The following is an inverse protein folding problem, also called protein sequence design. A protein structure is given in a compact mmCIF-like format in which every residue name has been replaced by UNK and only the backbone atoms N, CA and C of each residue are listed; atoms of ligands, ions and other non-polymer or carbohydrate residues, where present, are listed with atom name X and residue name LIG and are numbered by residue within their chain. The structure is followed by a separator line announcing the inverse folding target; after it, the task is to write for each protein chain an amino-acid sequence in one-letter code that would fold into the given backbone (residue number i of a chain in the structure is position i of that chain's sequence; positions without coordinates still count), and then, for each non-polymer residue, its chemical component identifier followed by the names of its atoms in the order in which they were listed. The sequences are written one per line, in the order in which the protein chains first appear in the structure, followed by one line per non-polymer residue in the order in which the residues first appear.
data_IF_434398961296
#
_entry.id   IF_434398961296
#
_cell.length_a   1.000
_cell.length_b   1.000
_cell.length_c   1.000
_cell.angle_alpha   90.00
_cell.angle_beta   90.00
_cell.angle_gamma   90.00
#
_symmetry.space_group_name_H-M   'P 1'
#
loop_
_entity.id
_entity.type
_entity.pdbx_description
1 polymer ?
#
# COMPACT_ATOMS: atom_id res chain seq x y z
N UNK A 1 28.25 -21.63 -65.38
CA UNK A 1 29.34 -20.45 -65.89
C UNK A 1 29.06 -18.98 -65.94
N UNK A 2 29.25 -18.63 -65.53
CA UNK A 2 29.80 -17.11 -65.73
C UNK A 2 28.53 -15.97 -66.40
N UNK A 3 28.78 -14.60 -65.52
CA UNK A 3 29.63 -13.85 -64.98
C UNK A 3 28.48 -12.75 -64.14
N UNK A 4 29.25 -12.24 -62.66
CA UNK A 4 30.35 -11.16 -62.72
C UNK A 4 29.08 -9.73 -63.43
N UNK A 5 28.94 -8.42 -63.57
CA UNK A 5 28.97 -7.87 -61.92
C UNK A 5 28.23 -6.80 -61.67
N UNK A 6 28.13 -5.87 -60.62
CA UNK A 6 28.08 -4.34 -60.25
C UNK A 6 27.67 -4.11 -59.11
N UNK A 7 29.55 -3.10 -58.71
CA UNK A 7 29.92 -2.55 -57.79
C UNK A 7 29.36 -1.01 -57.67
N UNK A 8 29.48 -0.63 -57.00
CA UNK A 8 29.65 0.73 -56.08
C UNK A 8 28.30 1.56 -55.73
N UNK A 9 28.35 1.89 -54.66
CA UNK A 9 28.48 3.11 -53.57
C UNK A 9 27.28 4.26 -53.82
N UNK A 10 26.30 4.58 -52.56
CA UNK A 10 26.27 5.44 -52.26
C UNK A 10 25.55 5.39 -50.49
N UNK A 11 26.82 5.96 -50.05
CA UNK A 11 26.27 6.82 -48.72
C UNK A 11 25.08 7.91 -48.60
N UNK A 12 24.31 7.72 -47.60
CA UNK A 12 24.29 8.85 -46.90
C UNK A 12 23.19 8.65 -45.70
N UNK A 13 23.91 8.15 -44.37
CA UNK A 13 22.34 8.88 -43.41
C UNK A 13 21.23 9.08 -43.00
N UNK A 14 20.09 8.10 -42.12
CA UNK A 14 20.63 8.82 -40.74
C UNK A 14 19.29 9.42 -40.14
N UNK A 15 18.04 9.60 -39.29
CA UNK A 15 16.57 9.78 -39.06
C UNK A 15 15.98 8.70 -38.55
N UNK A 16 16.30 9.17 -37.16
CA UNK A 16 15.21 8.78 -35.86
C UNK A 16 14.50 7.48 -35.88
N UNK A 17 14.72 5.84 -35.55
CA UNK A 17 13.55 5.71 -34.72
C UNK A 17 14.97 5.81 -33.69
N UNK A 18 13.74 6.07 -32.28
CA UNK A 18 14.32 6.25 -30.91
C UNK A 18 13.66 7.23 -30.47
N UNK A 19 12.58 6.85 -29.58
CA UNK A 19 12.47 6.15 -28.45
C UNK A 19 11.51 6.22 -27.93
N UNK A 20 10.36 5.38 -27.37
CA UNK A 20 9.45 5.53 -26.32
C UNK A 20 9.78 5.87 -25.14
N UNK A 21 9.73 7.42 -24.30
CA UNK A 21 9.70 7.29 -22.77
C UNK A 21 9.65 6.12 -22.17
N UNK A 22 9.42 4.99 -21.89
CA UNK A 22 9.50 4.52 -20.81
C UNK A 22 9.68 5.12 -19.63
N UNK A 23 9.11 5.67 -19.10
CA UNK A 23 9.65 5.94 -17.72
C UNK A 23 9.17 4.76 -16.79
N UNK A 24 10.92 4.38 -16.48
CA UNK A 24 11.31 3.34 -15.52
C UNK A 24 10.94 3.65 -14.18
N UNK A 25 9.49 3.09 -13.82
CA UNK A 25 9.47 3.35 -12.06
C UNK A 25 10.10 2.31 -11.81
N UNK A 26 11.61 2.76 -11.10
CA UNK A 26 12.29 2.03 -10.25
C UNK A 26 11.41 1.86 -8.96
N UNK A 27 11.04 0.39 -9.38
CA UNK A 27 10.81 -0.24 -7.81
C UNK A 27 11.49 0.10 -7.04
N UNK A 28 10.90 1.13 -6.07
CA UNK A 28 11.73 1.71 -4.31
C UNK A 28 11.23 0.13 -3.60
N UNK A 29 12.66 -0.45 -3.51
CA UNK A 29 12.26 -1.70 -2.90
C UNK A 29 11.33 -1.55 -1.47
N UNK A 30 10.40 -2.04 -1.56
CA UNK A 30 9.23 -1.77 -0.78
C UNK A 30 9.63 -2.18 0.88
N UNK A 31 9.84 -1.61 1.92
CA UNK A 31 10.62 -1.87 3.09
C UNK A 31 9.72 -2.08 3.51
N UNK A 32 9.27 -2.94 4.64
CA UNK A 32 8.40 -3.94 5.39
C UNK A 32 8.57 -2.84 6.29
N UNK A 33 7.43 -2.00 6.85
CA UNK A 33 7.37 -1.36 8.29
C UNK A 33 6.88 -2.03 9.25
N UNK A 34 6.84 -2.55 10.13
CA UNK A 34 6.62 -3.43 11.48
C UNK A 34 5.37 -1.88 11.83
N UNK A 35 3.58 -2.75 12.19
CA UNK A 35 2.72 -1.52 12.38
C UNK A 35 3.08 -0.66 13.68
N UNK A 36 3.82 -1.35 14.53
CA UNK A 36 4.31 -0.78 15.74
C UNK A 36 5.24 0.36 15.89
N UNK A 37 6.08 0.29 14.87
CA UNK A 37 6.87 1.35 14.51
C UNK A 37 6.17 2.53 13.74
N UNK A 38 4.86 2.84 13.49
CA UNK A 38 3.73 3.79 13.17
C UNK A 38 3.56 4.65 14.31
N UNK A 39 3.42 3.76 15.37
CA UNK A 39 3.25 5.01 16.74
C UNK A 39 4.47 5.45 17.61
N UNK A 40 4.19 6.25 18.36
CA UNK A 40 5.00 6.97 19.88
C UNK A 40 4.90 6.05 20.73
N UNK A 41 5.46 5.95 21.95
CA UNK A 41 5.31 5.18 23.05
C UNK A 41 4.09 5.96 23.73
N UNK A 42 3.73 7.43 23.65
CA UNK A 42 2.65 7.79 24.05
C UNK A 42 1.35 7.85 23.15
N UNK A 43 1.17 6.58 22.48
CA UNK A 43 0.00 6.38 21.73
C UNK A 43 -0.16 7.16 20.58
N UNK A 44 1.14 8.35 20.27
CA UNK A 44 0.96 8.84 19.21
C UNK A 44 1.46 8.65 17.72
N UNK A 45 1.35 9.44 16.99
CA UNK A 45 1.89 8.74 15.63
C UNK A 45 2.95 9.49 15.58
N UNK A 46 4.34 8.31 15.36
CA UNK A 46 5.86 8.13 15.30
C UNK A 46 6.79 9.05 14.06
N UNK A 47 7.41 9.90 14.97
CA UNK A 47 8.41 9.98 13.57
C UNK A 47 8.60 9.93 12.20
N UNK A 48 9.01 8.34 11.90
CA UNK A 48 8.76 7.67 10.81
C UNK A 48 7.75 7.72 10.18
N UNK A 49 6.35 7.74 11.07
CA UNK A 49 4.96 7.83 10.23
C UNK A 49 4.87 9.19 9.54
N UNK A 50 5.60 10.12 10.27
CA UNK A 50 4.99 11.47 10.20
C UNK A 50 6.15 11.61 8.60
N UNK A 51 7.03 11.51 8.75
CA UNK A 51 7.97 11.64 7.91
C UNK A 51 7.65 10.42 6.73
N UNK A 52 6.59 9.73 6.59
CA UNK A 52 5.80 8.57 5.27
C UNK A 52 4.53 9.18 5.03
N UNK A 53 4.12 10.28 5.45
CA UNK A 53 3.19 10.73 5.05
C UNK A 53 2.82 10.64 4.17
N UNK A 54 1.50 10.50 3.15
CA UNK A 54 1.53 10.13 1.56
C UNK A 54 2.74 9.38 0.81
N UNK A 55 3.11 8.52 1.56
CA UNK A 55 4.16 7.72 0.63
C UNK A 55 3.44 6.37 0.64
N UNK A 56 3.76 5.39 -0.27
CA UNK A 56 3.60 3.98 -0.29
C UNK A 56 3.90 2.94 0.99
N UNK A 57 3.80 2.33 1.11
CA UNK A 57 4.38 1.37 2.62
C UNK A 57 3.75 -0.19 2.35
N UNK A 58 4.55 -0.64 2.77
CA UNK A 58 4.36 -2.15 3.19
C UNK A 58 4.13 -2.05 4.87
N UNK A 59 3.13 -2.92 5.09
CA UNK A 59 2.98 -3.11 6.63
C UNK A 59 2.35 -4.36 7.09
N UNK A 60 3.25 -5.22 7.92
CA UNK A 60 2.88 -6.59 7.94
C UNK A 60 1.72 -6.93 9.57
N UNK A 61 0.46 -7.66 9.36
CA UNK A 61 0.10 -7.60 10.26
C UNK A 61 -1.03 -9.08 10.42
N UNK A 62 -2.55 -9.18 10.94
CA UNK A 62 -2.90 -10.33 11.10
C UNK A 62 -4.96 -9.21 10.40
N UNK A 63 -5.23 -9.58 9.89
CA UNK A 63 -6.84 -9.33 9.46
C UNK A 63 -7.68 -9.81 10.49
N UNK A 64 -7.67 -8.65 11.17
CA UNK A 64 -9.18 -8.11 12.18
C UNK A 64 -10.82 -8.71 11.54
N UNK A 65 -11.26 -9.60 12.22
CA UNK A 65 -12.51 -10.14 11.51
C UNK A 65 -13.40 -8.76 11.02
N UNK A 66 -13.81 -8.85 9.73
CA UNK A 66 -14.74 -7.53 9.32
C UNK A 66 -15.96 -7.17 9.74
N UNK A 67 -16.07 -5.79 9.87
CA UNK A 67 -17.46 -5.43 10.80
C UNK A 67 -18.69 -5.52 9.62
N UNK A 68 -18.53 -5.67 8.65
CA UNK A 68 -19.37 -5.81 7.68
C UNK A 68 -19.52 -6.99 6.22
N UNK A 69 -20.23 -7.80 6.17
CA UNK A 69 -19.56 -8.11 4.69
C UNK A 69 -19.66 -7.34 3.57
N UNK A 70 -18.21 -8.13 2.74
CA UNK A 70 -18.36 -7.70 1.39
C UNK A 70 -18.05 -5.71 1.63
N UNK A 71 -16.81 -5.64 2.65
CA UNK A 71 -16.39 -4.44 2.69
C UNK A 71 -14.75 -3.82 1.73
N UNK A 72 -14.80 -3.04 1.21
CA UNK A 72 -13.83 -2.46 0.92
C UNK A 72 -12.86 -2.13 1.75
N UNK A 73 -12.60 -2.53 3.61
CA UNK A 73 -12.14 -2.05 4.46
C UNK A 73 -12.26 -3.11 5.08
N UNK A 74 -10.85 -3.21 5.85
CA UNK A 74 -10.73 -4.06 7.28
C UNK A 74 -9.58 -3.31 7.96
N UNK A 75 -9.45 -3.64 9.46
CA UNK A 75 -8.05 -2.92 10.67
C UNK A 75 -7.34 -4.64 10.54
N UNK A 76 -5.82 -3.66 10.17
CA UNK A 76 -4.67 -4.69 10.51
C UNK A 76 -4.53 -4.42 11.43
N UNK A 77 -3.94 -5.90 12.30
CA UNK A 77 -3.54 -5.52 14.27
C UNK A 77 -1.93 -6.40 13.97
N UNK A 78 -1.82 -5.95 15.25
CA UNK A 78 -0.32 -6.05 15.04
C UNK A 78 -0.17 -7.41 16.09
N UNK A 79 -1.60 -8.22 16.56
CA UNK A 79 -1.35 -9.75 17.14
C UNK A 79 -2.48 -9.97 16.18
N UNK A 80 -3.21 -11.45 16.51
CA UNK A 80 -4.50 -11.99 15.71
C UNK A 80 -5.46 -11.59 17.25
N UNK A 81 -6.59 -11.20 16.25
CA UNK A 81 -7.50 -10.92 17.22
C UNK A 81 -8.86 -11.59 16.75
N UNK A 82 -9.77 -12.03 17.63
CA UNK A 82 -10.71 -12.72 17.00
C UNK A 82 -12.07 -11.48 16.75
N UNK A 83 -11.98 -10.60 17.63
CA UNK A 83 -12.90 -9.48 17.48
C UNK A 83 -12.05 -8.22 17.48
N UNK A 84 -12.48 -7.34 16.20
CA UNK A 84 -11.60 -5.86 15.69
C UNK A 84 -12.19 -4.64 17.60
N UNK A 85 -11.47 -4.47 18.00
CA UNK A 85 -11.80 -3.37 19.23
C UNK A 85 -12.02 -2.14 18.33
N UNK A 86 -13.01 -1.59 18.18
CA UNK A 86 -13.98 -0.70 17.42
C UNK A 86 -13.97 0.34 18.64
N UNK A 87 -13.60 1.75 17.81
CA UNK A 87 -13.05 3.08 18.45
C UNK A 87 -14.06 3.92 18.18
N UNK A 88 -14.84 4.41 19.31
CA UNK A 88 -15.72 5.71 19.21
C UNK A 88 -14.97 7.20 19.06
N UNK A 89 -14.24 7.17 19.67
CA UNK A 89 -13.01 8.57 19.96
C UNK A 89 -12.07 8.40 19.53
N UNK A 90 -11.10 9.41 19.24
CA UNK A 90 -9.61 9.94 18.89
C UNK A 90 -8.95 9.34 19.93
N UNK A 91 -9.84 9.37 21.02
CA UNK A 91 -8.48 9.09 22.29
C UNK A 91 -8.79 7.55 22.65
N UNK A 92 -9.65 6.91 22.14
CA UNK A 92 -9.97 5.48 22.33
C UNK A 92 -9.43 4.80 21.26
N UNK A 93 -8.52 5.16 20.32
CA UNK A 93 -7.74 4.60 19.55
C UNK A 93 -6.67 4.05 19.51
N UNK A 94 -6.56 2.76 19.03
CA UNK A 94 -4.99 1.97 20.18
C UNK A 94 -3.85 2.11 19.19
N UNK A 95 -2.66 1.72 19.72
CA UNK A 95 -1.49 2.13 19.07
C UNK A 95 -1.29 0.79 18.32
N UNK A 96 -1.56 -0.22 17.93
CA UNK A 96 -1.35 -1.42 17.58
C UNK A 96 -2.32 -2.00 16.67
N UNK A 97 -3.19 -0.69 15.80
CA UNK A 97 -4.04 -1.15 14.56
C UNK A 97 -3.80 -0.37 13.60
N UNK A 98 -4.05 -0.36 12.24
CA UNK A 98 -4.42 0.36 11.03
C UNK A 98 -5.59 0.25 10.37
N UNK A 99 -6.26 1.25 9.79
CA UNK A 99 -7.34 1.09 8.88
C UNK A 99 -6.53 0.51 7.54
N UNK A 100 -7.60 -0.33 6.84
CA UNK A 100 -6.90 -0.64 5.51
C UNK A 100 -7.91 -0.22 4.49
N UNK A 101 -8.12 0.56 3.43
CA UNK A 101 -8.98 0.73 2.44
C UNK A 101 -8.52 0.29 1.00
N UNK A 102 -9.12 -0.50 0.59
CA UNK A 102 -9.21 -1.10 -0.74
C UNK A 102 -9.47 -1.02 -1.55
N UNK A 103 -9.35 -0.83 -3.02
CA UNK A 103 -9.87 -0.35 -3.82
C UNK A 103 -11.55 -1.54 -4.65
N UNK A 104 -11.28 -2.73 -4.32
CA UNK A 104 -12.26 -3.84 -4.67
C UNK A 104 -12.33 -4.85 -2.90
N UNK A 105 -13.58 -4.89 -3.34
CA UNK A 105 -14.01 -5.66 -1.93
C UNK A 105 -12.86 -6.52 -1.30
N UNK A 106 -13.35 -6.88 -0.19
CA UNK A 106 -12.12 -7.67 0.82
C UNK A 106 -12.58 -9.18 0.89
N UNK A 107 -11.61 -9.92 0.04
CA UNK A 107 -11.25 -11.45 0.67
C UNK A 107 -10.82 -11.95 1.81
N UNK A 108 -11.95 -12.06 2.47
CA UNK A 108 -11.45 -12.36 4.29
C UNK A 108 -10.43 -13.67 4.59
N UNK A 109 -9.24 -12.50 4.79
CA UNK A 109 -8.02 -13.86 5.38
C UNK A 109 -8.14 -13.88 7.07
N UNK A 110 -8.16 -15.15 7.20
CA UNK A 110 -7.91 -16.11 8.60
C UNK A 110 -7.37 -15.36 9.81
N UNK A 111 -8.26 -14.40 10.78
CA UNK A 111 -7.31 -13.67 11.60
C UNK A 111 -5.66 -14.18 12.36
N UNK A 112 -5.79 -15.31 12.11
CA UNK A 112 -4.52 -16.39 12.80
C UNK A 112 -3.12 -16.23 11.58
N UNK A 113 -3.89 -16.17 10.31
CA UNK A 113 -2.92 -15.32 8.74
C UNK A 113 -2.40 -14.34 9.27
N UNK A 114 -0.90 -14.27 8.55
CA UNK A 114 -0.25 -13.34 8.85
C UNK A 114 -0.50 -12.38 7.54
N UNK A 115 -0.48 -11.64 6.97
CA UNK A 115 -0.49 -10.58 5.58
C UNK A 115 0.51 -9.26 5.86
N UNK A 116 0.45 -9.05 4.41
CA UNK A 116 0.99 -8.20 4.66
C UNK A 116 0.56 -6.61 3.27
N UNK A 117 -0.31 -5.94 3.96
CA UNK A 117 -0.69 -4.82 3.68
C UNK A 117 -0.37 -3.30 2.96
N UNK A 118 -0.16 -3.11 1.70
CA UNK A 118 0.58 -1.93 1.13
C UNK A 118 -0.50 -0.82 0.67
N UNK A 119 -0.22 0.52 0.86
CA UNK A 119 -1.42 1.34 0.59
C UNK A 119 -0.40 3.03 0.69
N UNK A 120 -1.17 3.82 0.56
CA UNK A 120 -0.84 5.17 1.08
C UNK A 120 -1.25 5.36 2.20
N UNK A 121 0.18 6.20 3.10
CA UNK A 121 0.12 5.98 4.95
C UNK A 121 -1.17 7.91 4.78
N UNK A 122 -1.67 7.66 5.23
CA UNK A 122 -2.56 8.85 5.87
C UNK A 122 -2.73 8.92 7.02
N UNK A 123 -2.66 10.50 7.28
CA UNK A 123 -3.09 10.35 9.37
C UNK A 123 -3.92 11.14 9.54
N UNK A 124 -3.81 11.60 10.78
CA UNK A 124 -5.23 12.35 11.07
C UNK A 124 -6.76 11.74 11.38
N UNK A 125 -7.52 12.31 12.18
CA UNK A 125 -8.99 11.52 11.99
C UNK A 125 -9.42 11.75 10.51
N UNK A 126 -10.24 10.47 10.38
CA UNK A 126 -10.88 10.15 9.52
C UNK A 126 -12.27 9.39 9.64
N UNK A 127 -13.76 9.66 9.69
CA UNK A 127 -14.27 8.91 10.14
C UNK A 127 -14.81 8.56 8.35
N UNK A 128 -15.09 7.11 8.17
CA UNK A 128 -15.70 6.41 7.23
C UNK A 128 -17.29 6.24 7.10
N UNK A 129 -17.38 7.37 5.92
CA UNK A 129 -19.17 7.34 5.84
C UNK A 129 -20.15 5.83 5.37
N UNK A 130 -19.37 4.69 5.03
CA UNK A 130 -20.19 3.70 5.19
C UNK A 130 -20.01 3.24 6.43
N UNK A 131 -19.13 3.38 7.06
CA UNK A 131 -19.17 2.23 8.52
C UNK A 131 -19.30 2.82 10.15
N UNK A 132 -18.83 4.42 9.71
CA UNK A 132 -18.85 5.25 10.93
C UNK A 132 -17.33 4.90 11.84
N UNK A 133 -16.67 3.94 10.78
CA UNK A 133 -15.35 4.22 11.69
C UNK A 133 -14.56 4.75 11.90
N UNK A 134 -14.06 5.04 12.94
CA UNK A 134 -12.73 6.28 13.13
C UNK A 134 -11.49 5.68 13.04
N UNK A 135 -10.86 6.27 12.20
CA UNK A 135 -9.24 6.15 11.69
C UNK A 135 -8.37 7.37 11.86
N UNK A 136 -7.28 6.77 12.60
CA UNK A 136 -5.97 7.93 12.83
C UNK A 136 -4.86 7.98 11.90
N UNK A 137 -4.79 6.42 11.83
CA UNK A 137 -3.55 5.88 10.90
C UNK A 137 -4.19 4.91 10.05
N UNK A 138 -3.71 5.42 8.29
CA UNK A 138 -4.87 4.75 7.49
C UNK A 138 -4.10 4.37 6.23
N UNK A 139 -4.12 3.14 5.80
CA UNK A 139 -3.57 3.02 3.93
C UNK A 139 -4.48 3.52 3.70
N UNK A 140 -4.45 4.15 2.51
CA UNK A 140 -5.68 4.59 1.30
C UNK A 140 -5.09 3.28 -0.22
N UNK A 141 -5.74 3.08 -0.46
CA UNK A 141 -5.63 2.80 -1.96
C UNK A 141 -4.25 1.59 -2.16
N UNK A 142 -5.01 0.57 -0.98
CA UNK A 142 -4.23 -0.86 -0.24
C UNK A 142 -4.65 -1.96 -1.42
N UNK A 143 -3.54 -2.65 -1.23
CA UNK A 143 -3.35 -4.08 -1.39
C UNK A 143 -3.40 -4.61 -0.63
N UNK A 144 -3.55 -6.14 -0.49
CA UNK A 144 -2.73 -7.10 0.49
C UNK A 144 -2.43 -8.54 -0.33
N UNK A 145 -2.02 -8.97 0.81
CA UNK A 145 -0.86 -10.44 -0.17
C UNK A 145 -0.92 -11.24 1.34
#
# INVERSE_FOLDING_TARGET
MNRRTFLASGLASAGLLMGTSMVSRLAQADTLIKLRDLYARDRGVSDLALSLEGKRITVDGFMAPPLKAESEFFVLTRIPMAVCPFCETEADWPDDILAVYTKRTVDVVPFNIRLQARGVLELGPYRDPETGFLSMVRLADASYS
#
